data_IF_028299804226
#
_entry.id   IF_028299804226
#
_cell.length_a   1.000
_cell.length_b   1.000
_cell.length_c   1.000
_cell.angle_alpha   90.00
_cell.angle_beta   90.00
_cell.angle_gamma   90.00
#
_symmetry.space_group_name_H-M   'P 1'
#
loop_
_entity.id
_entity.type
_entity.pdbx_description
1 polymer ?
#
# COMPACT_ATOMS: atom_id res chain seq x y z
N UNK A 1 -11.55 -13.65 -16.94
CA UNK A 1 -10.62 -13.83 -16.39
C UNK A 1 -10.58 -14.49 -14.73
N UNK A 2 -9.54 -15.16 -14.55
CA UNK A 2 -9.44 -15.88 -13.19
C UNK A 2 -7.67 -15.45 -12.70
N UNK A 3 -8.11 -15.81 -11.70
CA UNK A 3 -6.85 -15.20 -10.81
C UNK A 3 -6.44 -16.04 -9.56
N UNK A 4 -5.74 -17.15 -9.15
CA UNK A 4 -5.70 -17.67 -7.94
C UNK A 4 -5.19 -16.97 -7.27
N UNK A 5 -5.62 -17.15 -5.86
CA UNK A 5 -4.97 -16.03 -4.88
C UNK A 5 -4.21 -17.19 -3.53
N UNK A 6 -3.39 -17.57 -3.27
CA UNK A 6 -2.66 -17.43 -2.31
C UNK A 6 -2.85 -17.30 -1.05
N UNK A 7 -2.89 -17.58 -0.03
CA UNK A 7 -3.28 -16.94 1.27
C UNK A 7 -4.33 -15.65 1.50
N UNK A 8 -5.30 -15.91 0.70
CA UNK A 8 -5.82 -14.56 1.00
C UNK A 8 -5.99 -13.74 1.88
N UNK A 9 -6.50 -14.62 3.18
CA UNK A 9 -6.59 -14.30 4.56
C UNK A 9 -4.90 -13.57 4.93
N UNK A 10 -3.66 -13.40 4.71
CA UNK A 10 -2.78 -13.16 5.72
C UNK A 10 -1.75 -12.68 4.55
N UNK A 11 -0.99 -11.49 4.79
CA UNK A 11 -1.96 -10.44 6.09
C UNK A 11 -2.96 -10.28 5.99
N UNK A 12 -3.42 -9.65 6.99
CA UNK A 12 -4.98 -9.43 7.30
C UNK A 12 -6.03 -8.54 6.22
N UNK A 13 -4.28 -7.43 5.46
CA UNK A 13 -5.19 -6.44 4.87
C UNK A 13 -5.30 -7.10 3.01
N UNK A 14 -4.77 -8.29 2.93
CA UNK A 14 -4.55 -8.79 1.39
C UNK A 14 -6.07 -8.46 0.75
N UNK A 15 -6.89 -8.97 1.50
CA UNK A 15 -9.01 -8.90 0.79
C UNK A 15 -8.65 -7.92 0.50
N UNK A 16 -8.23 -6.98 1.21
CA UNK A 16 -8.38 -5.46 -0.23
C UNK A 16 -8.22 -5.65 -1.64
N UNK A 17 -7.07 -6.09 -2.05
CA UNK A 17 -6.70 -6.41 -2.92
C UNK A 17 -7.61 -7.38 -3.83
N UNK A 18 -7.98 -8.51 -3.15
CA UNK A 18 -8.96 -9.63 -3.77
C UNK A 18 -10.16 -8.59 -3.94
N UNK A 19 -10.69 -7.95 -2.88
CA UNK A 19 -12.02 -7.23 -3.80
C UNK A 19 -12.41 -5.98 -4.46
N UNK A 20 -10.77 -5.56 -4.57
CA UNK A 20 -9.80 -4.72 -5.71
C UNK A 20 -10.29 -5.09 -7.24
N UNK A 21 -9.98 -6.49 -7.33
CA UNK A 21 -9.98 -7.24 -8.33
C UNK A 21 -11.25 -8.00 -8.47
N UNK A 22 -12.40 -8.39 -7.15
CA UNK A 22 -13.46 -8.73 -7.50
C UNK A 22 -14.53 -7.76 -8.20
N UNK A 23 -14.68 -6.29 -7.75
CA UNK A 23 -15.19 -5.31 -7.98
C UNK A 23 -14.42 -4.50 -9.39
N UNK A 24 -13.47 -5.27 -10.73
CA UNK A 24 -13.15 -5.03 -11.48
C UNK A 24 -13.87 -6.46 -12.45
N UNK A 25 -14.53 -7.59 -11.89
CA UNK A 25 -15.21 -8.34 -12.25
C UNK A 25 -14.19 -9.83 -12.79
N UNK A 26 -13.36 -9.52 -11.96
CA UNK A 26 -12.19 -11.11 -11.91
C UNK A 26 -12.82 -11.86 -11.26
N UNK A 27 -12.45 -13.10 -11.14
CA UNK A 27 -13.22 -14.79 -10.52
C UNK A 27 -11.47 -14.88 -10.13
N UNK A 28 -11.34 -14.51 -8.20
CA UNK A 28 -10.36 -14.53 -7.71
C UNK A 28 -11.03 -15.87 -6.82
N UNK A 29 -9.62 -16.86 -7.13
CA UNK A 29 -9.93 -18.17 -6.80
C UNK A 29 -9.17 -18.49 -5.63
N UNK A 30 -9.26 -18.54 -4.66
CA UNK A 30 -8.47 -19.01 -3.15
C UNK A 30 -8.36 -19.75 -2.86
N UNK A 31 -6.86 -20.26 -2.90
CA UNK A 31 -6.29 -21.12 -1.70
C UNK A 31 -5.39 -21.01 -0.60
N UNK A 32 -5.62 -21.74 0.29
CA UNK A 32 -5.15 -21.29 1.71
C UNK A 32 -4.64 -22.57 2.77
N UNK A 33 -4.59 -22.60 3.75
CA UNK A 33 -4.82 -23.71 4.90
C UNK A 33 -5.40 -23.38 6.05
N UNK A 34 -5.96 -22.23 6.36
CA UNK A 34 -6.81 -21.29 6.97
C UNK A 34 -8.06 -21.79 6.89
N UNK A 35 -9.35 -22.17 7.93
CA UNK A 35 -10.71 -22.06 7.65
C UNK A 35 -11.38 -20.87 7.05
N UNK A 36 -12.33 -20.89 6.78
CA UNK A 36 -13.34 -19.49 6.37
C UNK A 36 -13.71 -19.00 7.33
N UNK A 37 -13.75 -19.55 8.65
CA UNK A 37 -14.22 -19.01 9.80
C UNK A 37 -13.30 -18.08 10.66
N UNK A 38 -11.76 -17.95 10.17
CA UNK A 38 -11.07 -17.44 10.59
C UNK A 38 -10.87 -16.19 9.41
N UNK A 39 -11.54 -15.83 8.15
CA UNK A 39 -11.20 -14.78 7.43
C UNK A 39 -11.47 -13.60 7.89
N UNK A 40 -10.62 -12.55 7.38
CA UNK A 40 -11.28 -11.12 7.98
C UNK A 40 -12.66 -10.85 7.35
N UNK A 41 -13.86 -10.24 7.52
CA UNK A 41 -15.09 -9.90 7.69
C UNK A 41 -15.58 -9.55 6.18
N UNK A 42 -14.05 -8.78 5.52
CA UNK A 42 -14.59 -8.71 3.91
C UNK A 42 -14.07 -9.75 2.90
N UNK A 43 -13.82 -10.77 3.10
CA UNK A 43 -12.53 -11.70 2.98
C UNK A 43 -13.75 -12.57 1.58
N UNK A 44 -14.20 -13.73 2.66
CA UNK A 44 -15.58 -14.32 2.25
C UNK A 44 -16.56 -13.79 0.69
N UNK A 45 -16.63 -12.53 0.85
CA UNK A 45 -17.88 -12.50 -0.29
C UNK A 45 -16.88 -12.09 -1.19
N UNK A 46 -15.40 -12.09 -1.46
CA UNK A 46 -14.89 -11.73 -2.53
C UNK A 46 -14.28 -12.40 -3.20
N UNK A 47 -14.52 -14.00 -2.76
CA UNK A 47 -13.65 -14.93 -3.18
C UNK A 47 -14.86 -15.71 -4.35
N UNK A 48 -14.13 -16.00 -5.59
CA UNK A 48 -15.43 -16.79 -6.42
C UNK A 48 -15.64 -18.46 -5.84
N UNK A 49 -14.33 -18.72 -5.30
CA UNK A 49 -14.24 -20.01 -4.76
C UNK A 49 -13.10 -19.88 -4.20
N UNK A 50 -13.19 -21.07 -2.62
CA UNK A 50 -11.77 -21.21 -1.92
C UNK A 50 -11.49 -22.99 -1.70
N UNK A 51 -10.38 -23.27 -1.96
CA UNK A 51 -9.56 -24.63 -2.01
C UNK A 51 -8.96 -24.35 -0.62
N UNK A 52 -9.38 -25.19 0.69
CA UNK A 52 -8.52 -25.34 1.58
C UNK A 52 -7.97 -26.57 1.38
N UNK A 53 -6.72 -26.26 1.86
CA UNK A 53 -5.61 -27.43 2.25
C UNK A 53 -4.90 -27.51 3.37
N UNK A 54 -4.37 -28.56 3.64
CA UNK A 54 -3.57 -29.03 5.11
C UNK A 54 -2.54 -28.16 5.52
N UNK A 55 -2.25 -27.89 4.19
CA UNK A 55 -0.61 -27.62 4.62
C UNK A 55 0.03 -26.58 3.14
N UNK A 56 -0.17 -25.16 3.08
CA UNK A 56 0.46 -24.22 2.10
C UNK A 56 2.37 -24.94 1.20
N UNK A 57 2.96 -25.37 2.71
CA UNK A 57 4.28 -25.88 2.30
C UNK A 57 4.16 -27.12 1.20
N UNK A 58 3.03 -27.63 1.45
CA UNK A 58 3.15 -28.96 0.28
C UNK A 58 2.59 -28.44 -0.89
N UNK A 59 3.97 -28.39 -1.80
CA UNK A 59 4.02 -28.21 -2.73
C UNK A 59 2.68 -29.25 -3.76
N UNK A 60 2.27 -30.47 -3.67
CA UNK A 60 0.94 -31.35 -4.62
C UNK A 60 0.23 -31.24 -3.86
N UNK A 61 0.11 -30.58 -3.22
CA UNK A 61 -1.35 -30.16 -2.29
C UNK A 61 -1.66 -29.00 -3.03
N UNK A 62 -0.76 -28.18 -3.14
CA UNK A 62 -1.39 -26.53 -3.57
C UNK A 62 -1.26 -27.04 -5.26
N UNK A 63 -0.78 -27.71 -6.09
CA UNK A 63 -0.57 -28.00 -7.37
C UNK A 63 -2.16 -28.70 -7.90
N UNK A 64 -2.70 -29.54 -6.74
CA UNK A 64 -3.70 -29.99 -6.74
C UNK A 64 -4.97 -29.49 -6.89
N UNK A 65 -4.66 -28.55 -5.75
CA UNK A 65 -5.71 -27.23 -5.64
C UNK A 65 -5.77 -26.27 -6.89
N UNK A 66 -4.97 -25.94 -7.28
CA UNK A 66 -4.83 -25.01 -8.53
C UNK A 66 -5.25 -25.75 -9.56
N UNK A 67 -5.17 -27.20 -9.78
CA UNK A 67 -5.39 -27.71 -10.82
C UNK A 67 -6.91 -28.31 -11.14
N UNK A 68 -7.17 -28.83 -9.79
CA UNK A 68 -8.88 -28.46 -9.12
C UNK A 68 -10.16 -27.29 -10.12
N UNK A 69 -9.40 -26.18 -9.01
CA UNK A 69 -9.77 -24.74 -9.70
C UNK A 69 -9.51 -24.24 -11.07
N UNK A 70 -8.31 -25.09 -12.09
CA UNK A 70 -8.48 -24.52 -13.08
C UNK A 70 -9.01 -25.64 -13.82
N UNK A 71 -9.99 -27.08 -13.72
CA UNK A 71 -10.95 -27.65 -14.01
C UNK A 71 -12.01 -27.06 -13.93
N UNK A 72 -12.64 -26.38 -13.00
CA UNK A 72 -13.99 -25.84 -12.41
C UNK A 72 -14.34 -24.43 -13.44
N UNK A 73 -13.18 -23.73 -13.21
CA UNK A 73 -13.60 -22.38 -14.12
C UNK A 73 -12.44 -21.88 -14.93
N UNK A 74 -11.60 -22.86 -15.33
CA UNK A 74 -10.73 -22.98 -16.83
C UNK A 74 -9.26 -22.18 -16.17
N UNK A 75 -8.13 -22.26 -17.23
CA UNK A 75 -6.81 -21.65 -16.79
C UNK A 75 -6.75 -20.38 -15.71
N UNK A 76 -6.02 -20.27 -14.91
CA UNK A 76 -5.73 -18.93 -14.40
C UNK A 76 -5.03 -18.28 -15.02
N UNK A 77 -5.45 -16.95 -15.14
CA UNK A 77 -4.64 -16.01 -16.25
C UNK A 77 -3.52 -15.66 -15.46
N UNK A 78 -3.38 -15.35 -14.22
CA UNK A 78 -2.49 -15.06 -12.76
C UNK A 78 -2.85 -15.89 -11.69
N UNK A 79 -1.17 -16.01 -10.81
CA UNK A 79 -1.15 -16.57 -9.58
C UNK A 79 -0.55 -15.50 -8.85
N UNK A 80 -1.28 -14.97 -7.82
CA UNK A 80 -0.79 -13.92 -7.03
C UNK A 80 -0.86 -14.39 -5.38
N UNK A 81 0.60 -13.69 -4.64
CA UNK A 81 -0.08 -14.02 -3.33
C UNK A 81 0.04 -12.69 -2.38
N UNK A 82 0.63 -11.88 -2.70
CA UNK A 82 1.64 -10.59 -2.58
C UNK A 82 1.85 -10.59 -1.01
N UNK A 83 2.78 -11.81 -1.19
CA UNK A 83 3.77 -11.49 0.08
C UNK A 83 4.86 -12.59 -0.10
N UNK A 84 5.55 -11.91 0.06
CA UNK A 84 7.05 -12.88 -0.58
C UNK A 84 7.56 -13.85 0.50
N UNK A 85 7.34 -14.45 1.02
CA UNK A 85 7.05 -16.13 1.77
C UNK A 85 6.37 -16.35 0.99
N UNK A 86 5.59 -16.47 0.02
CA UNK A 86 5.05 -17.48 -0.72
C UNK A 86 5.98 -16.80 -2.33
N UNK A 87 6.42 -16.15 -2.67
CA UNK A 87 6.84 -15.78 -4.09
C UNK A 87 7.93 -16.77 -4.74
N UNK A 88 8.03 -17.93 -4.17
CA UNK A 88 8.83 -19.17 -4.63
C UNK A 88 7.83 -19.96 -5.23
N UNK A 89 6.91 -20.27 -4.18
CA UNK A 89 5.69 -21.18 -4.40
C UNK A 89 4.70 -20.31 -5.52
N UNK A 90 4.20 -19.41 -5.51
CA UNK A 90 3.89 -18.75 -6.79
C UNK A 90 4.36 -18.85 -8.19
N UNK A 91 5.86 -18.21 -7.94
CA UNK A 91 6.50 -18.88 -9.10
C UNK A 91 7.00 -19.94 -9.94
N UNK A 92 6.50 -20.83 -8.82
CA UNK A 92 6.86 -22.28 -9.55
C UNK A 92 5.43 -22.92 -9.86
N UNK A 93 4.65 -22.75 -9.36
CA UNK A 93 3.07 -22.69 -10.03
C UNK A 93 2.82 -21.84 -11.16
N UNK A 94 3.59 -20.87 -11.30
CA UNK A 94 3.06 -20.23 -12.48
C UNK A 94 4.03 -20.60 -13.79
N UNK A 95 5.19 -21.48 -13.65
CA UNK A 95 5.58 -22.07 -14.77
C UNK A 95 4.95 -23.48 -15.17
N UNK A 96 4.66 -24.29 -13.98
CA UNK A 96 4.04 -25.39 -14.24
C UNK A 96 2.21 -25.15 -14.66
N UNK A 97 1.71 -24.30 -14.57
CA UNK A 97 0.57 -23.60 -15.20
C UNK A 97 0.65 -22.90 -16.40
N UNK A 98 2.44 -22.54 -16.72
CA UNK A 98 2.61 -21.63 -17.80
C UNK A 98 1.17 -20.67 -17.69
N UNK A 99 0.95 -19.38 -16.68
CA UNK A 99 1.15 -18.31 -16.85
C UNK A 99 2.16 -17.38 -16.62
N UNK A 100 1.78 -16.37 -17.28
CA UNK A 100 2.49 -15.21 -17.14
C UNK A 100 3.26 -14.61 -15.75
N UNK A 101 4.13 -14.47 -15.57
CA UNK A 101 4.30 -13.46 -14.32
C UNK A 101 6.34 -13.70 -13.92
N UNK A 102 5.87 -13.74 -12.87
CA UNK A 102 8.04 -13.79 -12.23
C UNK A 102 7.82 -14.94 -11.93
N UNK A 103 9.40 -15.31 -12.51
CA UNK A 103 9.72 -16.54 -12.05
C UNK A 103 10.87 -17.00 -10.84
N UNK A 104 11.51 -17.89 -10.56
CA UNK A 104 11.79 -18.26 -9.01
C UNK A 104 13.30 -17.14 -8.76
N UNK A 105 13.92 -16.84 -9.92
CA UNK A 105 15.10 -16.23 -10.39
C UNK A 105 14.54 -14.63 -9.69
N UNK A 106 13.83 -14.32 -10.30
CA UNK A 106 13.24 -12.91 -10.06
C UNK A 106 12.53 -13.15 -9.07
N UNK A 107 11.69 -13.73 -8.02
CA UNK A 107 11.48 -14.26 -6.69
C UNK A 107 12.30 -13.73 -5.79
N UNK A 108 13.68 -14.75 -5.80
CA UNK A 108 14.91 -14.30 -5.34
C UNK A 108 15.08 -13.06 -4.46
N UNK A 109 15.79 -12.64 -6.23
CA UNK A 109 16.24 -10.79 -6.60
C UNK A 109 15.41 -9.96 -5.81
N UNK A 110 13.99 -10.10 -6.02
CA UNK A 110 13.20 -9.05 -5.52
C UNK A 110 12.86 -9.06 -4.07
N UNK A 111 12.86 -10.31 -3.87
CA UNK A 111 12.46 -10.44 -2.40
C UNK A 111 13.23 -10.85 -1.07
N UNK A 112 14.10 -11.04 -1.57
CA UNK A 112 15.66 -11.27 -0.81
C UNK A 112 16.17 -9.94 -0.26
N UNK A 113 16.29 -9.40 0.58
CA UNK A 113 16.90 -8.37 1.05
C UNK A 113 18.22 -7.84 1.27
N UNK A 114 18.68 -8.95 1.27
CA UNK A 114 20.25 -9.01 0.72
C UNK A 114 20.28 -8.83 -0.84
N UNK A 115 20.12 -9.48 -1.14
CA UNK A 115 20.06 -9.41 -2.85
C UNK A 115 19.58 -8.05 -3.69
N UNK A 116 18.67 -7.33 -2.87
CA UNK A 116 18.22 -5.76 -3.28
C UNK A 116 19.40 -4.80 -2.70
N UNK A 117 20.25 -5.36 -1.47
CA UNK A 117 20.96 -4.60 -1.39
C UNK A 117 22.26 -4.41 -2.10
N UNK A 118 22.39 -5.98 -2.29
CA UNK A 118 23.71 -6.04 -3.18
C UNK A 118 23.73 -5.42 -4.85
N UNK A 119 22.21 -5.69 -5.06
CA UNK A 119 21.84 -5.37 -6.77
C UNK A 119 21.86 -3.43 -6.70
N UNK A 120 21.18 -2.78 -5.32
CA UNK A 120 21.81 -1.30 -5.17
C UNK A 120 22.86 -0.59 -5.02
N UNK A 121 23.77 -1.39 -4.41
CA UNK A 121 25.26 -0.80 -4.17
C UNK A 121 26.11 -1.62 -5.43
N UNK A 122 25.50 -1.79 -6.34
CA UNK A 122 26.24 -2.70 -7.71
C UNK A 122 25.77 -1.62 -8.71
N UNK A 123 24.26 -1.00 -8.45
CA UNK A 123 23.79 0.15 -9.28
C UNK A 123 24.46 1.78 -8.73
N UNK A 124 25.68 1.70 -7.76
CA UNK A 124 26.33 2.77 -7.57
C UNK A 124 25.36 3.57 -6.06
N UNK A 125 24.31 2.98 -5.33
CA UNK A 125 23.55 3.56 -4.46
C UNK A 125 24.25 3.41 -3.42
N UNK A 126 24.71 4.11 -2.46
CA UNK A 126 24.91 3.75 -0.69
C UNK A 126 23.94 3.01 -0.29
N UNK A 127 24.02 2.09 0.47
CA UNK A 127 23.94 1.29 1.35
C UNK A 127 23.83 1.32 3.33
N UNK A 128 22.66 1.18 3.77
CA UNK A 128 23.09 1.21 5.17
C UNK A 128 24.33 0.39 5.67
N UNK A 129 24.63 0.54 6.95
CA UNK A 129 25.55 -0.10 7.74
C UNK A 129 24.97 -0.04 8.48
N UNK A 130 25.91 -1.56 9.16
CA UNK A 130 25.22 -1.88 11.10
C UNK A 130 26.71 -1.61 11.42
N UNK A 131 26.47 -1.11 13.01
CA UNK A 131 27.48 -1.29 13.70
C UNK A 131 27.86 -3.01 14.36
N UNK A 132 28.33 -3.60 15.36
CA UNK A 132 29.07 -4.62 16.11
C UNK A 132 27.74 -5.05 16.18
N UNK A 133 26.71 -3.58 17.41
CA UNK A 133 25.77 -4.33 17.93
C UNK A 133 24.47 -4.34 17.14
N UNK A 134 24.69 -4.43 15.85
CA UNK A 134 23.63 -4.56 14.42
C UNK A 134 22.81 -3.09 14.58
N UNK A 135 23.06 -1.84 14.81
CA UNK A 135 22.62 -1.15 15.06
C UNK A 135 22.48 0.39 13.84
N UNK A 136 21.32 0.50 13.05
CA UNK A 136 21.68 1.04 11.87
C UNK A 136 22.76 2.09 11.74
N UNK A 137 23.81 2.69 11.17
CA UNK A 137 24.59 3.82 11.06
C UNK A 137 24.17 4.72 10.55
N UNK A 138 23.50 5.79 11.04
CA UNK A 138 23.45 6.83 10.27
C UNK A 138 23.76 8.00 10.65
N UNK A 139 23.75 8.95 9.82
CA UNK A 139 24.42 10.52 9.73
C UNK A 139 23.52 11.56 10.79
N UNK A 140 24.32 12.20 11.40
CA UNK A 140 23.48 12.80 12.06
C UNK A 140 22.30 14.42 11.29
N UNK A 141 21.67 14.60 12.06
CA UNK A 141 20.90 15.17 11.09
C UNK A 141 20.27 15.05 9.53
N UNK A 142 20.27 13.63 9.33
CA UNK A 142 19.83 13.33 8.10
C UNK A 142 18.45 12.97 8.04
N UNK A 143 17.40 13.01 6.95
CA UNK A 143 15.76 13.31 7.52
C UNK A 143 15.58 11.28 6.90
N UNK A 144 14.41 11.29 7.27
CA UNK A 144 14.68 9.53 6.86
C UNK A 144 13.29 10.04 5.92
N UNK A 145 13.46 9.61 4.76
CA UNK A 145 12.36 9.54 3.70
C UNK A 145 12.22 8.26 3.35
N UNK A 146 10.82 8.07 3.13
CA UNK A 146 10.12 6.63 1.92
C UNK A 146 10.06 6.98 0.87
N UNK A 147 9.74 6.51 -0.49
CA UNK A 147 9.42 6.89 -1.07
C UNK A 147 8.83 5.42 -2.06
N UNK A 148 7.71 5.85 -1.94
CA UNK A 148 6.59 4.56 -2.21
C UNK A 148 6.06 4.54 -3.75
N UNK A 149 5.78 3.54 -4.48
CA UNK A 149 4.94 3.74 -5.47
C UNK A 149 5.05 2.16 -6.33
N UNK A 150 4.31 2.30 -7.66
CA UNK A 150 3.71 1.07 -8.08
C UNK A 150 4.47 1.22 -10.03
N UNK A 151 4.90 -0.22 -9.96
CA UNK A 151 5.56 -0.11 -11.22
C UNK A 151 4.56 -0.96 -12.09
N UNK A 152 3.90 -1.15 -13.42
CA UNK A 152 3.54 -1.51 -13.84
C UNK A 152 4.01 -2.66 -14.66
N UNK A 153 3.08 -4.13 -15.57
CA UNK A 153 4.46 -5.01 -15.80
C UNK A 153 4.81 -4.93 -16.57
N UNK A 154 4.96 -3.12 -17.47
CA UNK A 154 6.14 -3.17 -18.68
C UNK A 154 7.36 -2.74 -17.93
N UNK A 155 7.50 -2.36 -16.56
CA UNK A 155 8.59 -1.86 -15.96
C UNK A 155 8.31 0.02 -15.54
N UNK A 156 7.21 0.54 -15.96
CA UNK A 156 7.02 1.78 -15.93
C UNK A 156 6.63 2.12 -14.42
N UNK A 157 7.12 2.94 -14.23
CA UNK A 157 6.73 3.64 -12.49
C UNK A 157 5.13 4.07 -13.00
N UNK A 158 3.80 3.94 -12.74
CA UNK A 158 2.84 4.61 -12.80
C UNK A 158 2.40 5.48 -11.91
N UNK A 159 3.15 5.52 -10.68
CA UNK A 159 2.95 6.62 -9.64
C UNK A 159 3.45 6.23 -8.38
N UNK A 160 4.68 7.85 -8.03
CA UNK A 160 5.08 7.53 -6.92
C UNK A 160 4.85 8.68 -5.62
N UNK A 161 4.87 8.60 -4.56
CA UNK A 161 5.01 9.76 -3.24
C UNK A 161 6.26 9.33 -2.58
N UNK A 162 6.34 10.66 -1.70
CA UNK A 162 7.61 10.35 -0.92
C UNK A 162 6.91 10.70 0.58
N UNK A 163 7.56 10.56 1.62
CA UNK A 163 6.93 10.85 2.71
C UNK A 163 8.48 10.88 4.10
N UNK A 164 7.95 12.20 4.76
CA UNK A 164 9.29 12.49 5.59
C UNK A 164 8.57 11.54 7.35
N UNK A 165 9.50 10.83 7.71
CA UNK A 165 9.45 9.80 8.98
C UNK A 165 9.98 10.83 10.13
N UNK A 166 9.17 10.98 11.26
CA UNK A 166 10.09 10.97 11.84
C UNK A 166 11.59 10.52 12.67
N UNK A 167 11.76 9.10 12.42
CA UNK A 167 12.68 8.11 12.80
C UNK A 167 12.61 7.15 11.83
N UNK A 168 13.88 5.83 11.59
CA UNK A 168 13.76 5.04 11.05
C UNK A 168 12.42 4.20 11.48
N UNK A 169 11.95 3.36 10.54
CA UNK A 169 10.85 2.98 11.42
C UNK A 169 11.03 1.45 12.69
N UNK A 170 12.30 0.88 12.09
CA UNK A 170 12.97 -0.33 12.99
C UNK A 170 13.16 0.42 14.33
N UNK A 171 13.47 2.10 13.96
CA UNK A 171 14.17 2.74 15.71
C UNK A 171 12.62 2.98 16.43
N UNK A 172 11.84 3.31 15.46
CA UNK A 172 10.54 3.96 16.10
C UNK A 172 10.31 2.81 16.81
N UNK A 173 10.11 1.54 16.33
CA UNK A 173 9.72 0.17 16.83
C UNK A 173 10.68 -0.16 18.05
N UNK A 174 11.66 -0.01 18.03
CA UNK A 174 12.62 -0.57 18.89
C UNK A 174 12.50 0.47 20.66
N UNK A 175 12.73 1.39 20.09
CA UNK A 175 12.24 2.55 20.78
C UNK A 175 11.16 2.85 21.95
N UNK A 176 10.42 1.99 21.53
CA UNK A 176 8.53 2.23 21.62
C UNK A 176 8.24 3.74 20.88
N UNK A 177 9.03 4.38 20.20
CA UNK A 177 8.22 6.14 20.00
C UNK A 177 6.68 5.82 19.05
N UNK A 178 6.56 6.84 19.25
CA UNK A 178 5.30 7.28 18.47
C UNK A 178 5.37 7.45 17.37
N UNK A 179 5.13 6.55 16.06
CA UNK A 179 4.68 6.76 14.67
C UNK A 179 4.03 8.08 13.71
N UNK A 180 5.01 9.22 13.44
CA UNK A 180 4.56 10.02 12.50
C UNK A 180 5.12 9.89 11.63
N UNK A 181 4.81 10.73 10.27
CA UNK A 181 5.18 10.79 9.15
C UNK A 181 4.22 11.84 8.40
N UNK A 182 4.59 12.40 6.88
CA UNK A 182 3.94 13.21 6.25
C UNK A 182 4.34 12.92 4.89
N UNK A 183 3.48 13.14 3.53
CA UNK A 183 3.87 13.26 2.45
C UNK A 183 4.58 14.31 1.71
N UNK A 184 5.28 14.62 1.17
CA UNK A 184 6.04 15.34 0.55
C UNK A 184 5.22 16.20 -0.91
N UNK A 185 5.31 17.33 -1.01
CA UNK A 185 4.66 17.79 -2.15
C UNK A 185 5.96 17.83 -3.83
N UNK A 186 5.63 18.00 -4.14
CA UNK A 186 6.59 17.86 -5.87
C UNK A 186 7.70 19.01 -5.42
N UNK A 187 7.56 20.43 -4.89
CA UNK A 187 8.26 21.42 -4.77
C UNK A 187 9.11 20.89 -3.00
N UNK A 188 8.89 20.34 -2.45
CA UNK A 188 9.78 19.75 -1.36
C UNK A 188 10.43 18.32 -1.42
N UNK A 189 10.27 17.66 -2.85
CA UNK A 189 11.10 16.42 -3.46
C UNK A 189 12.15 17.61 -4.04
N UNK A 190 11.81 18.63 -4.93
CA UNK A 190 12.87 19.38 -5.87
C UNK A 190 14.26 20.02 -4.99
N UNK A 191 13.71 20.33 -4.19
CA UNK A 191 15.18 20.45 -2.94
C UNK A 191 16.63 19.99 -3.69
N UNK A 192 17.63 20.91 -3.60
CA UNK A 192 19.19 20.23 -3.67
C UNK A 192 19.36 18.66 -3.12
N UNK A 193 18.50 18.47 -1.95
CA UNK A 193 18.54 17.24 -1.17
C UNK A 193 17.87 16.00 -2.28
N UNK A 194 16.99 16.15 -3.53
CA UNK A 194 15.78 16.12 -4.09
C UNK A 194 16.48 14.63 -4.82
N UNK A 195 17.88 13.84 -5.10
CA UNK A 195 18.27 12.93 -5.63
C UNK A 195 17.83 12.07 -5.28
N UNK A 196 17.34 11.54 -3.76
CA UNK A 196 16.35 10.17 -3.46
C UNK A 196 15.43 9.63 -4.46
N UNK A 197 14.41 10.49 -4.93
CA UNK A 197 13.62 9.98 -6.03
C UNK A 197 14.43 9.25 -7.26
N UNK A 198 15.38 10.14 -7.40
CA UNK A 198 16.23 9.32 -8.57
C UNK A 198 17.30 8.01 -8.06
N UNK A 199 17.55 8.22 -6.92
CA UNK A 199 18.12 6.94 -6.06
C UNK A 199 17.04 5.48 -5.90
N UNK A 200 16.30 6.18 -5.78
CA UNK A 200 15.20 5.09 -5.55
C UNK A 200 14.90 4.46 -6.79
N UNK A 201 14.76 5.11 -7.96
CA UNK A 201 14.20 4.85 -9.34
C UNK A 201 15.64 3.72 -9.67
N UNK A 202 16.87 4.26 -9.79
CA UNK A 202 18.01 3.43 -9.80
C UNK A 202 17.85 1.99 -8.82
N UNK A 203 17.35 1.98 -7.65
CA UNK A 203 16.76 0.50 -7.38
C UNK A 203 16.15 -0.27 -7.53
N UNK A 204 15.24 0.24 -8.46
CA UNK A 204 13.85 -0.26 -8.75
C UNK A 204 14.35 -0.93 -9.97
N UNK A 205 15.34 -0.23 -10.83
CA UNK A 205 15.52 -0.56 -12.38
C UNK A 205 17.00 -1.71 -11.75
N UNK A 206 17.49 -1.69 -10.65
CA UNK A 206 18.42 -2.42 -10.38
C UNK A 206 18.30 -3.68 -10.40
N UNK A 207 16.85 -3.72 -8.96
CA UNK A 207 15.73 -5.22 -9.26
C UNK A 207 14.84 -5.22 -10.31
N UNK A 208 15.17 -4.67 -11.56
CA UNK A 208 14.58 -5.09 -12.56
C UNK A 208 12.64 -5.27 -12.61
N UNK A 209 12.22 -4.40 -10.91
CA UNK A 209 11.36 -4.93 -10.98
C UNK A 209 9.94 -4.62 -11.89
N UNK A 210 9.02 -4.82 -11.92
CA UNK A 210 7.94 -5.07 -12.79
C UNK A 210 6.60 -6.01 -12.34
N UNK A 211 5.65 -5.21 -12.76
CA UNK A 211 3.94 -5.48 -11.99
C UNK A 211 4.11 -5.46 -10.58
N UNK A 212 4.84 -4.27 -9.85
CA UNK A 212 4.54 -4.54 -8.27
C UNK A 212 4.76 -3.44 -7.52
N UNK A 213 4.93 -3.04 -6.27
CA UNK A 213 5.20 -2.06 -5.06
C UNK A 213 6.65 -1.99 -5.48
N UNK A 214 7.05 -0.68 -4.53
CA UNK A 214 8.43 -0.32 -4.35
C UNK A 214 8.06 0.27 -3.04
N UNK A 215 8.64 -0.10 -2.02
CA UNK A 215 8.73 0.77 -0.46
C UNK A 215 10.02 1.07 0.27
N UNK A 216 10.67 2.03 -0.35
CA UNK A 216 12.25 2.55 -0.44
C UNK A 216 12.50 3.49 0.86
N UNK A 217 13.14 3.42 1.86
CA UNK A 217 13.01 4.30 2.96
C UNK A 217 14.94 4.68 2.79
N UNK A 218 15.06 5.65 2.90
CA UNK A 218 16.14 6.71 2.81
C UNK A 218 16.42 7.29 4.00
N UNK A 219 17.95 7.93 4.46
CA UNK A 219 18.48 8.69 5.49
C UNK A 219 18.94 9.80 4.07
N UNK A 220 18.41 10.77 4.22
CA UNK A 220 18.45 11.97 3.27
C UNK A 220 19.65 12.81 4.18
N UNK A 221 20.45 13.28 3.64
CA UNK A 221 21.36 14.56 4.41
C UNK A 221 22.46 15.00 3.06
N UNK A 222 23.94 14.70 3.86
CA UNK A 222 24.98 15.33 2.78
C UNK A 222 25.53 13.85 1.66
N UNK A 223 24.58 12.74 2.00
CA UNK A 223 24.81 11.80 1.26
C UNK A 223 23.17 10.94 1.49
N UNK A 224 22.76 10.37 0.07
CA UNK A 224 21.74 9.45 0.31
C UNK A 224 21.71 7.84 0.45
N UNK A 225 21.62 7.69 1.90
CA UNK A 225 21.82 6.30 2.10
C UNK A 225 20.60 5.54 2.29
N UNK A 226 20.62 4.13 1.17
CA UNK A 226 19.25 3.22 0.95
C UNK A 226 19.32 2.33 2.64
N UNK A 227 18.42 2.52 3.62
CA UNK A 227 17.97 2.14 4.34
C UNK A 227 17.39 0.81 4.94
N UNK A 228 16.29 0.80 4.05
CA UNK A 228 14.84 -0.06 3.81
C UNK A 228 14.89 -0.13 2.34
N UNK A 229 14.23 -1.50 2.21
CA UNK A 229 13.73 -2.12 0.71
C UNK A 229 13.02 -3.00 0.97
N UNK A 230 11.34 -2.41 0.35
CA UNK A 230 10.52 -3.53 0.01
C UNK A 230 9.55 -3.69 -0.82
N UNK A 231 9.17 -4.67 -1.71
CA UNK A 231 8.84 -4.77 -3.18
C UNK A 231 7.09 -5.50 -2.63
N UNK A 232 7.12 -5.57 -2.00
CA UNK A 232 5.88 -6.00 -1.54
C UNK A 232 4.87 -4.98 -1.19
N UNK A 233 3.38 -4.84 -1.21
CA UNK A 233 2.37 -3.99 -0.69
C UNK A 233 2.67 -3.21 0.11
N UNK A 234 2.43 -2.23 0.37
CA UNK A 234 2.59 -1.13 1.90
C UNK A 234 1.60 -1.99 2.81
N UNK A 235 1.92 -1.57 3.78
CA UNK A 235 1.55 -1.71 5.22
C UNK A 235 -0.33 -1.31 5.06
N UNK A 236 -1.23 -1.99 6.04
CA UNK A 236 -2.55 -1.16 5.76
C UNK A 236 -3.01 -0.12 5.69
N UNK A 237 -2.56 0.56 7.19
CA UNK A 237 -1.97 2.04 7.50
C UNK A 237 -1.20 2.82 6.17
N UNK A 238 -1.05 2.45 6.17
CA UNK A 238 0.19 3.11 4.61
C UNK A 238 -0.46 3.29 3.25
N UNK A 239 -1.81 2.25 3.05
CA UNK A 239 -2.35 2.18 1.85
C UNK A 239 -3.80 3.15 2.28
N UNK A 240 -4.00 2.92 3.20
CA UNK A 240 -4.86 4.61 3.73
C UNK A 240 -4.11 5.45 3.68
N UNK A 241 -3.19 6.44 3.83
CA UNK A 241 -2.60 7.30 3.81
C UNK A 241 -1.83 7.34 2.45
N UNK A 242 -1.39 6.27 1.22
CA UNK A 242 -1.76 6.50 -0.05
C UNK A 242 -2.95 6.98 -0.85
N UNK A 243 -4.22 6.51 -0.30
CA UNK A 243 -5.17 6.79 -0.75
C UNK A 243 -5.64 8.24 -0.58
N UNK A 244 -5.54 8.66 1.00
CA UNK A 244 -5.48 10.01 0.78
C UNK A 244 -4.75 11.20 0.00
N UNK A 245 -3.19 10.38 -0.19
CA UNK A 245 -2.30 11.60 -0.96
C UNK A 245 -2.39 11.44 -2.60
N UNK A 246 -3.12 10.84 -2.93
CA UNK A 246 -3.71 10.22 -4.24
C UNK A 246 -4.77 10.15 -4.48
N UNK A 247 -4.65 10.52 -6.08
CA UNK A 247 -6.25 10.52 -6.67
C UNK A 247 -7.13 8.98 -6.77
N UNK A 248 -5.83 7.98 -6.12
CA UNK A 248 -7.03 6.52 -6.38
C UNK A 248 -6.22 5.80 -5.39
N UNK A 249 -6.79 4.73 -4.57
CA UNK A 249 -7.14 3.63 -3.95
C UNK A 249 -5.77 2.69 -4.36
N UNK A 250 -4.57 2.36 -3.72
CA UNK A 250 -3.94 1.62 -3.94
C UNK A 250 -3.89 0.18 -4.38
N UNK A 251 -4.75 -0.54 -4.12
CA UNK A 251 -4.84 -1.98 -4.29
C UNK A 251 -6.07 -1.50 -5.20
N UNK A 252 -7.18 -0.43 -5.79
CA UNK A 252 -7.53 -0.58 -7.53
C UNK A 252 -6.54 -0.30 -8.20
N UNK A 253 -5.44 0.44 -8.48
CA UNK A 253 -4.14 0.70 -9.14
C UNK A 253 -4.01 -0.56 -9.66
N UNK A 254 -3.27 -1.38 -8.25
CA UNK A 254 -2.54 -2.86 -8.47
C UNK A 254 -3.75 -3.75 -9.25
N UNK A 255 -4.67 -3.68 -9.08
CA UNK A 255 -5.41 -4.51 -9.73
C UNK A 255 -6.16 -4.31 -11.03
N UNK A 256 -6.22 -2.89 -11.20
CA UNK A 256 -6.18 -2.49 -12.83
C UNK A 256 -4.97 -2.41 -13.64
N UNK A 257 -3.59 -3.06 -12.87
CA UNK A 257 -3.01 -3.24 -13.98
C UNK A 257 -2.68 -4.58 -14.43
N UNK A 258 -3.31 -5.73 -12.89
CA UNK A 258 -3.47 -6.73 -13.61
C UNK A 258 -4.31 -7.60 -14.48
N UNK A 259 -5.39 -6.61 -14.74
CA UNK A 259 -6.21 -6.33 -16.14
C UNK A 259 -6.11 -6.09 -17.47
N UNK A 260 -4.78 -5.37 -17.34
CA UNK A 260 -4.05 -4.59 -18.43
C UNK A 260 -4.55 -3.12 -18.46
N UNK A 261 -5.97 -2.49 -17.47
CA UNK A 261 -6.17 -1.67 -17.67
C UNK A 261 -5.15 -0.14 -16.98
N UNK A 262 -4.97 0.91 -18.00
CA UNK A 262 -4.16 2.04 -17.68
C UNK A 262 -4.37 2.50 -16.54
N UNK A 263 -4.24 2.88 -15.25
CA UNK A 263 -4.69 4.10 -13.97
C UNK A 263 -3.91 5.22 -13.82
N UNK A 264 -4.02 6.66 -14.16
CA UNK A 264 -2.98 7.72 -13.33
C UNK A 264 -3.16 7.73 -11.94
N UNK A 265 -2.36 7.62 -11.16
CA UNK A 265 -2.19 7.92 -10.16
C UNK A 265 -1.56 9.44 -9.89
N UNK A 266 -1.97 10.49 -9.48
CA UNK A 266 -1.48 11.80 -9.14
C UNK A 266 -1.29 12.05 -7.91
N UNK A 267 -0.66 12.83 -7.22
CA UNK A 267 -0.50 13.27 -5.76
C UNK A 267 -1.05 14.33 -5.78
N UNK A 268 -1.76 14.26 -4.78
CA UNK A 268 -2.66 15.59 -4.30
C UNK A 268 -2.03 16.84 -3.19
N UNK A 269 -2.02 18.20 -3.88
CA UNK A 269 -1.47 19.49 -3.49
C UNK A 269 -1.14 19.36 -2.08
N UNK A 270 -2.03 18.78 -1.23
CA UNK A 270 -2.25 19.04 0.31
C UNK A 270 -1.37 17.71 0.65
N UNK A 271 -0.46 18.56 1.80
CA UNK A 271 -0.13 17.46 2.52
C UNK A 271 -0.53 16.60 3.04
N UNK A 272 -0.28 15.18 3.22
CA UNK A 272 -0.85 14.38 4.26
C UNK A 272 -0.18 13.92 5.02
N UNK A 273 -0.95 14.13 6.34
CA UNK A 273 -0.06 13.22 7.59
C UNK A 273 -0.99 12.38 8.56
N UNK A 274 0.10 11.02 8.67
CA UNK A 274 -0.18 10.28 9.73
C UNK A 274 0.33 10.32 11.06
N UNK A 275 -0.47 10.47 11.91
CA UNK A 275 0.35 10.57 13.64
C UNK A 275 -0.38 9.40 14.64
N UNK A 276 0.05 8.97 14.96
CA UNK A 276 -0.28 7.37 16.05
C UNK A 276 0.05 8.64 17.47
N UNK A 277 -0.98 8.31 19.12
CA UNK A 277 -1.18 8.37 20.20
C UNK A 277 -1.03 7.03 20.93
N UNK A 278 -0.61 6.40 21.55
CA UNK A 278 -0.88 5.78 22.58
C UNK A 278 -1.53 5.98 23.77
N UNK A 279 -2.21 5.06 24.63
CA UNK A 279 -2.94 5.39 25.82
C UNK A 279 -2.28 5.20 27.36
N UNK A 280 -0.95 4.74 26.97
CA UNK A 280 -0.37 4.78 28.60
C UNK A 280 0.57 6.52 28.53
N UNK A 281 0.20 6.85 27.42
CA UNK A 281 1.02 8.23 27.84
C UNK A 281 0.44 9.53 27.85
N UNK A 282 0.66 10.16 28.74
CA UNK A 282 -0.19 12.05 29.11
C UNK A 282 0.04 12.88 28.15
N UNK A 283 -0.94 13.41 27.67
CA UNK A 283 -0.70 14.44 26.78
C UNK A 283 -1.69 15.67 26.80
N UNK A 284 -0.75 16.86 26.53
CA UNK A 284 -1.35 18.39 26.87
C UNK A 284 -2.64 18.32 26.11
N UNK A 285 -3.15 17.84 25.19
CA UNK A 285 -4.35 18.04 24.50
C UNK A 285 -5.49 17.15 24.58
N UNK A 286 -6.36 16.86 24.92
CA UNK A 286 -7.34 15.49 25.18
C UNK A 286 -7.78 15.26 23.55
N UNK A 287 -8.24 13.90 23.36
CA UNK A 287 -8.82 13.50 21.39
C UNK A 287 -9.92 14.61 21.61
N UNK A 288 -11.04 15.06 22.69
CA UNK A 288 -12.42 15.82 22.29
C UNK A 288 -11.30 17.24 21.44
N UNK A 289 -10.48 17.74 22.14
CA UNK A 289 -9.86 19.11 21.70
C UNK A 289 -8.80 18.51 20.07
N UNK A 290 -8.52 17.50 20.00
CA UNK A 290 -8.27 17.80 18.59
C UNK A 290 -9.21 17.90 17.48
N UNK A 291 -10.26 17.14 18.06
CA UNK A 291 -11.11 16.52 17.29
C UNK A 291 -12.08 18.25 16.88
N UNK A 292 -12.01 18.91 17.28
CA UNK A 292 -12.80 19.68 18.01
C UNK A 292 -12.04 21.01 16.89
N UNK A 293 -10.35 20.84 17.14
CA UNK A 293 -9.49 21.83 16.19
C UNK A 293 -9.45 21.35 14.64
N UNK A 294 -9.28 20.23 14.59
CA UNK A 294 -8.73 19.45 13.32
C UNK A 294 -10.08 18.96 12.43
N UNK A 295 -11.34 18.51 13.08
CA UNK A 295 -12.17 18.06 12.51
C UNK A 295 -12.36 18.11 11.17
N UNK A 296 -12.29 19.20 10.19
CA UNK A 296 -12.38 20.10 9.01
C UNK A 296 -11.06 19.56 7.94
N UNK A 297 -10.16 18.73 8.47
CA UNK A 297 -8.83 18.66 8.08
C UNK A 297 -8.86 17.03 8.35
N UNK A 298 -9.15 16.38 9.19
CA UNK A 298 -9.01 14.84 9.19
C UNK A 298 -9.93 14.60 8.22
N UNK A 299 -9.17 13.10 7.52
CA UNK A 299 -9.89 12.45 6.84
C UNK A 299 -10.32 10.94 7.54
N UNK A 300 -9.13 10.51 8.46
CA UNK A 300 -9.57 9.14 8.98
C UNK A 300 -8.86 9.13 10.16
N UNK A 301 -9.47 8.46 10.89
CA UNK A 301 -9.12 8.18 12.50
C UNK A 301 -9.58 7.08 13.54
N UNK A 302 -9.06 6.56 13.87
CA UNK A 302 -9.62 5.24 14.43
C UNK A 302 -8.52 4.49 15.71
N UNK A 303 -8.51 3.23 16.25
CA UNK A 303 -7.45 2.73 16.55
C UNK A 303 -6.25 2.00 15.72
N UNK A 304 -5.46 1.84 16.22
CA UNK A 304 -4.25 1.51 15.16
C UNK A 304 -4.63 -0.04 14.79
N UNK A 305 -3.93 -0.25 13.99
CA UNK A 305 -3.96 -1.48 12.87
C UNK A 305 -3.45 -2.23 14.11
N UNK A 306 -3.67 -4.22 13.18
CA UNK A 306 -3.08 -5.03 14.16
C UNK A 306 -1.57 -5.03 13.32
N UNK A 307 -0.30 -5.53 14.34
CA UNK A 307 0.89 -5.22 14.79
C UNK A 307 1.24 -3.62 15.08
N UNK A 308 0.62 -2.62 14.76
CA UNK A 308 0.96 -1.45 15.22
C UNK A 308 0.89 -1.08 16.78
N UNK A 309 0.60 -2.16 17.77
CA UNK A 309 0.53 -1.54 19.05
C UNK A 309 1.70 -1.32 19.95
N UNK A 310 3.00 -1.46 19.09
CA UNK A 310 4.25 -0.75 20.10
C UNK A 310 4.13 0.25 19.33
N UNK A 311 3.64 1.28 18.40
CA UNK A 311 3.78 2.67 18.02
C UNK A 311 2.50 3.56 18.13
N UNK A 312 1.87 3.01 18.49
CA UNK A 312 0.18 3.57 18.98
C UNK A 312 -0.55 3.30 19.38
N UNK A 313 -1.94 3.22 20.01
CA UNK A 313 -2.90 2.23 19.97
C UNK A 313 -4.34 3.53 19.29
N UNK A 314 -4.09 4.90 19.06
CA UNK A 314 -4.88 5.38 17.99
C UNK A 314 -4.43 6.45 16.98
N UNK A 315 -4.76 6.27 15.73
CA UNK A 315 -4.40 7.38 14.41
C UNK A 315 -5.35 8.51 14.33
N UNK A 316 -4.41 9.29 13.68
CA UNK A 316 -5.02 10.25 12.93
C UNK A 316 -4.51 10.30 11.33
N UNK A 317 -5.20 10.38 10.51
CA UNK A 317 -4.49 11.23 8.94
C UNK A 317 -5.50 12.60 8.59
N UNK A 318 -5.14 13.05 8.45
CA UNK A 318 -5.05 14.67 7.97
C UNK A 318 -4.16 15.18 7.18
N UNK A 319 -4.93 16.46 6.65
CA UNK A 319 -4.61 17.13 5.46
C UNK A 319 -3.97 18.46 6.03
N UNK A 320 -2.78 18.76 5.46
CA UNK A 320 -1.73 19.92 6.03
C UNK A 320 -1.16 20.59 4.92
N UNK A 321 -1.31 22.04 5.00
CA UNK A 321 -1.53 23.05 3.73
C UNK A 321 0.16 22.74 2.99
N UNK A 322 1.02 22.29 4.42
CA UNK A 322 2.54 22.00 3.76
C UNK A 322 3.63 21.38 4.53
N UNK A 323 4.80 21.21 4.65
CA UNK A 323 5.43 20.18 5.47
C UNK A 323 5.87 21.17 6.78
N UNK A 324 5.48 22.34 6.79
CA UNK A 324 5.64 23.34 8.17
C UNK A 324 4.91 23.13 9.05
N UNK A 325 3.31 23.15 8.12
CA UNK A 325 2.18 22.85 8.97
C UNK A 325 2.02 21.65 9.22
N UNK A 326 2.19 20.44 8.45
CA UNK A 326 2.33 19.04 9.17
C UNK A 326 2.73 18.60 10.49
N UNK A 327 4.56 19.21 10.32
CA UNK A 327 4.97 19.44 11.91
C UNK A 327 4.70 19.95 12.88
N UNK A 328 4.20 21.25 12.48
CA UNK A 328 3.72 22.02 13.84
C UNK A 328 2.08 20.70 14.46
N UNK A 329 1.36 20.30 13.08
CA UNK A 329 -0.14 19.60 14.06
C UNK A 329 0.72 18.08 14.35
N UNK A 330 1.70 17.86 14.34
CA UNK A 330 1.82 15.94 14.69
C UNK A 330 2.63 16.69 16.33
N UNK A 331 3.24 17.42 16.35
CA UNK A 331 3.58 18.06 17.92
C UNK A 331 2.63 18.65 18.45
N UNK A 332 1.48 19.82 17.97
CA UNK A 332 -0.03 19.78 18.85
C UNK A 332 -0.64 18.21 19.23
N UNK A 333 -0.01 17.55 18.26
CA UNK A 333 -1.09 16.34 18.61
C UNK A 333 -0.90 15.04 19.86
N UNK A 334 0.71 15.23 19.43
CA UNK A 334 1.83 14.52 20.39
C UNK A 334 2.41 14.97 21.60
N UNK A 335 2.51 16.02 22.07
CA UNK A 335 2.87 16.88 22.84
C UNK A 335 2.60 16.56 24.20
N UNK A 336 3.87 16.18 25.40
CA UNK A 336 3.78 15.23 26.60
C UNK A 336 2.76 16.75 27.25
N UNK A 337 2.22 15.78 28.54
CA UNK A 337 1.86 17.09 29.19
C UNK A 337 2.74 17.99 29.92
N UNK A 338 3.55 17.30 30.35
CA UNK A 338 4.64 18.02 31.21
C UNK A 338 5.85 18.81 29.64
N UNK A 339 5.91 19.05 28.95
CA UNK A 339 6.02 20.15 28.03
C UNK A 339 5.29 20.95 27.50
N UNK A 340 5.93 22.20 28.44
CA UNK A 340 5.51 23.63 28.68
C UNK A 340 5.99 24.82 27.61
N UNK A 341 6.82 24.10 26.17
CA UNK A 341 7.15 24.55 25.47
C UNK A 341 6.07 25.29 24.52
N UNK A 342 5.98 26.59 24.43
CA UNK A 342 4.79 27.10 23.80
C UNK A 342 4.63 26.42 22.54
N UNK A 343 3.41 26.11 21.69
CA UNK A 343 3.49 25.97 20.67
C UNK A 343 2.27 27.20 20.09
N UNK A 344 3.00 27.49 18.69
CA UNK A 344 2.32 28.17 18.46
C UNK A 344 0.66 28.57 18.13
N UNK A 345 0.41 29.88 18.00
CA UNK A 345 -1.43 29.39 18.60
C UNK A 345 -1.64 29.50 17.26
N UNK A 346 -2.72 28.55 16.79
CA UNK A 346 -3.38 28.15 15.88
C UNK A 346 -4.31 29.43 15.56
N UNK A 347 -4.20 30.05 14.43
CA UNK A 347 -5.32 31.20 13.87
C UNK A 347 -6.42 30.22 13.86
N UNK A 348 -7.70 30.99 14.44
CA UNK A 348 -8.92 30.70 14.48
C UNK A 348 -9.19 29.69 13.29
N UNK A 349 -9.38 28.45 13.12
CA UNK A 349 -9.83 27.99 12.01
C UNK A 349 -11.53 28.67 11.18
N UNK A 350 -10.95 29.43 10.51
CA UNK A 350 -11.93 29.95 9.82
C UNK A 350 -13.50 29.35 9.53
N UNK A 351 -14.32 29.47 10.02
CA UNK A 351 -15.91 28.97 10.35
C UNK A 351 -16.16 28.41 9.45
N UNK A 352 -15.46 27.28 8.96
CA UNK A 352 -16.40 26.42 7.76
C UNK A 352 -17.56 26.39 7.73
N UNK A 353 -18.03 27.08 6.44
CA UNK A 353 -19.33 27.59 6.20
C UNK A 353 -20.06 25.80 5.92
N UNK A 354 -21.22 25.98 7.28
CA UNK A 354 -21.37 24.46 6.79
C UNK A 354 -22.24 23.84 5.65
N UNK A 355 -22.42 24.97 4.42
CA UNK A 355 -22.64 24.77 3.25
C UNK A 355 -21.61 23.88 2.47
N UNK A 356 -20.20 23.97 2.44
CA UNK A 356 -19.50 23.82 1.91
C UNK A 356 -19.06 22.44 2.55
N UNK A 357 -19.38 22.02 3.63
CA UNK A 357 -19.28 20.69 3.50
C UNK A 357 -20.21 19.85 3.50
N UNK A 358 -21.65 20.62 3.39
CA UNK A 358 -22.63 19.78 2.59
C UNK A 358 -21.74 19.33 1.07
N UNK A 359 -21.80 20.70 0.62
CA UNK A 359 -21.43 20.37 -0.87
C UNK A 359 -19.99 19.33 -1.06
N UNK A 360 -19.15 19.11 -0.25
CA UNK A 360 -18.10 17.88 -0.57
C UNK A 360 -18.36 16.92 0.25
N UNK A 361 -19.58 16.71 1.03
CA UNK A 361 -20.07 15.53 1.29
C UNK A 361 -21.24 15.08 -0.08
N UNK A 362 -21.46 15.85 -1.05
CA UNK A 362 -22.17 15.79 -1.54
C UNK A 362 -21.25 15.29 -3.21
N UNK A 363 -20.69 15.99 -3.47
CA UNK A 363 -19.58 15.52 -4.39
C UNK A 363 -19.21 14.49 -4.01
N UNK A 364 -18.45 13.69 -2.61
CA UNK A 364 -18.10 12.53 -2.55
C UNK A 364 -19.05 11.41 -2.69
N UNK A 365 -20.49 12.26 -2.06
CA UNK A 365 -21.57 11.07 -2.40
C UNK A 365 -21.69 10.61 -4.19
N UNK A 366 -21.56 11.75 -5.02
CA UNK A 366 -21.77 12.01 -6.55
C UNK A 366 -20.19 11.25 -7.16
N UNK A 367 -19.38 11.84 -6.50
CA UNK A 367 -17.88 10.46 -7.24
C UNK A 367 -17.88 9.25 -6.55
N UNK A 368 -19.18 9.09 -5.63
CA UNK A 368 -19.05 7.23 -5.35
C UNK A 368 -19.98 6.70 -5.98
N UNK A 369 -21.32 7.62 -6.82
CA UNK A 369 -22.01 7.41 -7.51
C UNK A 369 -21.80 7.60 -8.86
N UNK A 370 -20.71 8.14 -9.06
CA UNK A 370 -20.60 8.49 -10.94
C UNK A 370 -19.34 7.48 -11.00
N UNK A 371 -18.70 6.72 -9.94
CA UNK A 371 -17.82 5.81 -10.38
C UNK A 371 -18.68 4.16 -10.37
N UNK A 372 -19.64 4.38 -9.29
CA UNK A 372 -20.30 3.29 -9.43
C UNK A 372 -21.40 2.89 -10.72
N UNK A 373 -21.37 4.58 -11.69
CA UNK A 373 -22.22 4.46 -12.85
C UNK A 373 -20.77 3.93 -13.87
N UNK A 374 -20.12 4.67 -13.62
CA UNK A 374 -18.53 3.96 -14.53
C UNK A 374 -18.18 2.64 -14.19
N UNK A 375 -18.11 1.81 -13.19
CA UNK A 375 -18.36 0.23 -13.16
C UNK A 375 -19.49 -0.17 -13.41
N UNK A 376 -20.90 0.26 -13.93
CA UNK A 376 -21.68 -0.03 -14.43
C UNK A 376 -21.25 -0.05 -16.02
N UNK A 377 -21.21 0.81 -16.71
CA UNK A 377 -20.93 1.67 -17.76
C UNK A 377 -19.60 0.53 -18.48
N UNK A 378 -18.36 0.18 -17.76
CA UNK A 378 -17.60 -0.72 -18.05
C UNK A 378 -18.46 -2.19 -18.43
N UNK A 379 -18.79 -2.33 -17.75
CA UNK A 379 -19.44 -3.82 -17.32
C UNK A 379 -20.37 -4.10 -18.60
N UNK A 380 -21.23 -2.68 -19.19
CA UNK A 380 -22.09 -3.02 -20.50
C UNK A 380 -21.17 -2.79 -21.23
N UNK A 381 -19.42 -2.56 -21.56
CA UNK A 381 -18.97 -2.17 -22.58
C UNK A 381 -18.71 -3.68 -22.63
N UNK A 382 -18.05 -4.50 -21.55
CA UNK A 382 -17.28 -5.37 -21.36
C UNK A 382 -18.62 -6.70 -22.03
N UNK A 383 -19.60 -6.71 -21.83
CA UNK A 383 -20.56 -7.82 -22.28
C UNK A 383 -20.98 -6.97 -23.82
N UNK A 384 -21.25 -5.90 -24.23
CA UNK A 384 -21.35 -5.53 -25.59
C UNK A 384 -19.94 -5.78 -26.46
N UNK A 385 -18.54 -6.12 -26.03
CA UNK A 385 -17.35 -6.40 -27.00
C UNK A 385 -17.41 -7.70 -27.59
N UNK A 386 -17.46 -8.14 -28.77
CA UNK A 386 -17.34 -9.04 -29.79
C UNK A 386 -16.70 -9.92 -29.23
N UNK A 387 -15.54 -9.95 -28.54
CA UNK A 387 -14.61 -11.19 -27.85
C UNK A 387 -16.04 -12.08 -26.53
N UNK A 388 -16.50 -10.82 -25.84
CA UNK A 388 -17.50 -11.45 -25.02
C UNK A 388 -18.34 -12.39 -25.76
N UNK A 389 -18.66 -12.12 -26.39
CA UNK A 389 -19.75 -12.73 -27.35
C UNK A 389 -19.70 -14.02 -28.35
N UNK A 390 -18.16 -14.61 -28.37
CA UNK A 390 -17.47 -15.11 -29.01
C UNK A 390 -16.86 -16.13 -27.76
N UNK A 391 -16.50 -15.69 -26.58
CA UNK A 391 -16.32 -16.47 -25.16
C UNK A 391 -17.45 -17.02 -25.28
N UNK A 392 -18.31 -16.45 -25.01
CA UNK A 392 -19.57 -16.85 -24.59
C UNK A 392 -20.62 -17.95 -25.87
N UNK A 393 -20.19 -17.87 -27.08
CA UNK A 393 -20.32 -18.52 -27.65
C UNK A 393 -19.54 -20.04 -27.72
N UNK A 394 -18.11 -19.71 -27.70
CA UNK A 394 -17.30 -20.75 -27.18
C UNK A 394 -17.50 -21.58 -26.18
N UNK A 395 -18.05 -21.22 -25.17
CA UNK A 395 -17.85 -21.54 -23.85
C UNK A 395 -19.77 -22.56 -24.22
N UNK A 396 -20.17 -22.21 -24.75
CA UNK A 396 -21.77 -23.32 -25.24
C UNK A 396 -22.80 -22.40 -24.25
N UNK A 397 -22.59 -21.62 -24.00
CA UNK A 397 -24.07 -20.43 -22.76
C UNK A 397 -24.69 -19.49 -23.56
N UNK A 398 -24.76 -19.87 -25.23
CA UNK A 398 -25.58 -19.00 -25.98
C UNK A 398 -27.03 -20.27 -25.70
N UNK A 399 -27.97 -19.87 -25.43
CA UNK A 399 -29.04 -20.20 -25.46
C UNK A 399 -29.96 -20.51 -24.31
N UNK A 400 -30.99 -20.09 -23.23
CA UNK A 400 -32.08 -20.06 -23.15
C UNK A 400 -32.63 -19.05 -22.36
#
# INVERSE_FOLDING_TARGET
MNIIFISPNYPEDRWRYVHALRGLGVNVLGIGDADESYFPHGLKGCLTDYYKVDDLHDYDSVYRAVSYLSYKYGRPDGIESLNGYWATLEASLRRDFNVVGFDVDYARRVFDKNAVFDAASGAGVTVMVRDEDGEPIIPEGSRIIRCCGMVNRYGKVTGAAAYEFSDLPELIVKKKELLSFFSLSDKECDTPDAGFMETALKVVDAVRLRGGFFNLTFAVGKNIILCDASFLPPEEYFADVLACTGSSDVCHLWAADKIGMNMDYHILPETTVFVTRRFDRSYRYSHDRIMSKLAPVIRRQGRCYTGMDITGDYFYIFKADNAAKARELIRFIQVDYSDNTPIAQFPPLRAVDRSQLRQTAIREQSSFEARRLLSRKVEEKLHQSSAYEEAKKNAGLSGQ
#
